data_IF_321861095861
#
_entry.id   IF_321861095861
#
_cell.length_a   1.000
_cell.length_b   1.000
_cell.length_c   1.000
_cell.angle_alpha   90.00
_cell.angle_beta   90.00
_cell.angle_gamma   90.00
#
_symmetry.space_group_name_H-M   'P 1'
#
loop_
_entity.id
_entity.type
_entity.pdbx_description
1 polymer ?
#
# COMPACT_ATOMS: atom_id res chain seq x y z
N UNK A 1 -0.83 -11.94 13.80
CA UNK A 1 -1.64 -11.73 14.95
C UNK A 1 -1.48 -12.65 16.26
N UNK A 2 -0.11 -12.82 16.53
CA UNK A 2 0.17 -13.35 18.06
C UNK A 2 1.68 -13.49 17.98
N UNK A 3 1.96 -13.37 19.31
CA UNK A 3 3.55 -13.45 19.49
C UNK A 3 4.22 -14.63 19.11
N UNK A 4 3.92 -16.04 18.86
CA UNK A 4 3.82 -16.99 18.47
C UNK A 4 4.07 -17.25 16.66
N UNK A 5 3.40 -16.35 16.56
CA UNK A 5 3.31 -16.50 14.98
C UNK A 5 4.53 -15.30 14.51
N UNK A 6 4.89 -14.08 14.97
CA UNK A 6 6.06 -13.49 14.85
C UNK A 6 7.29 -14.20 15.42
N UNK A 7 7.20 -14.93 16.50
CA UNK A 7 8.54 -15.72 16.86
C UNK A 7 9.32 -16.77 15.65
N UNK A 8 7.73 -17.56 15.12
CA UNK A 8 7.80 -18.72 14.33
C UNK A 8 8.88 -17.45 13.07
N UNK A 9 8.27 -16.91 12.69
CA UNK A 9 8.40 -16.16 10.95
C UNK A 9 10.05 -15.35 11.56
N UNK A 10 10.11 -15.20 12.17
CA UNK A 10 11.65 -14.52 12.84
C UNK A 10 12.69 -15.48 13.04
N UNK A 11 12.61 -16.98 13.57
CA UNK A 11 13.10 -17.79 13.62
C UNK A 11 13.09 -18.71 12.22
N UNK A 12 12.57 -18.93 11.31
CA UNK A 12 12.26 -19.16 9.92
C UNK A 12 13.13 -18.32 9.17
N UNK A 13 13.42 -17.32 9.14
CA UNK A 13 13.74 -16.08 8.67
C UNK A 13 15.82 -16.48 8.92
N UNK A 14 15.63 -16.61 10.36
CA UNK A 14 17.26 -16.66 10.75
C UNK A 14 17.83 -18.19 10.06
N UNK A 15 16.99 -19.02 9.97
CA UNK A 15 17.45 -20.10 9.29
C UNK A 15 17.74 -20.41 8.26
N UNK A 16 16.55 -19.32 6.65
CA UNK A 16 16.91 -19.53 5.68
C UNK A 16 17.05 -18.34 4.94
N UNK A 17 17.82 -17.60 5.33
CA UNK A 17 17.88 -15.72 4.94
C UNK A 17 19.14 -15.20 5.40
N UNK A 18 20.24 -15.20 4.86
CA UNK A 18 21.07 -13.83 5.05
C UNK A 18 20.93 -12.54 5.35
N UNK A 19 19.87 -12.26 5.29
CA UNK A 19 19.34 -10.72 5.16
C UNK A 19 17.96 -10.99 6.59
N UNK A 20 18.04 -9.32 7.10
CA UNK A 20 16.92 -9.28 8.14
C UNK A 20 15.53 -9.08 7.39
N UNK A 21 14.81 -10.14 7.49
CA UNK A 21 13.34 -10.17 7.66
C UNK A 21 12.71 -9.34 8.42
N UNK A 22 11.79 -8.46 8.53
CA UNK A 22 11.23 -7.71 9.35
C UNK A 22 9.60 -7.94 9.76
N UNK A 23 9.01 -8.73 10.11
CA UNK A 23 7.60 -8.96 10.23
C UNK A 23 6.14 -8.33 10.36
N UNK A 24 5.67 -7.89 10.01
CA UNK A 24 4.61 -6.28 10.59
C UNK A 24 3.69 -8.01 11.25
N UNK A 25 3.38 -7.23 12.28
CA UNK A 25 1.75 -8.16 13.09
C UNK A 25 0.24 -7.09 12.09
N UNK A 26 -0.64 -8.36 12.32
CA UNK A 26 -1.87 -8.07 11.85
C UNK A 26 -2.17 -6.99 13.10
N UNK A 27 -3.31 -6.13 12.27
CA UNK A 27 -4.44 -5.49 13.89
C UNK A 27 -5.33 -6.05 13.95
N UNK A 28 -5.57 -6.95 13.11
CA UNK A 28 -6.93 -7.62 14.03
C UNK A 28 -7.12 -8.83 14.01
N UNK A 29 -7.55 -9.89 14.54
CA UNK A 29 -7.44 -11.18 14.55
C UNK A 29 -7.33 -11.78 13.44
N UNK A 30 -6.65 -12.85 12.85
CA UNK A 30 -6.90 -13.36 11.71
C UNK A 30 -7.19 -12.41 10.18
N UNK A 31 -6.89 -11.25 10.53
CA UNK A 31 -7.03 -10.17 9.40
C UNK A 31 -8.88 -9.94 9.95
N UNK A 32 -9.47 -10.23 10.65
CA UNK A 32 -11.08 -10.33 10.38
C UNK A 32 -12.05 -8.93 10.28
N UNK A 33 -10.58 -7.91 11.04
CA UNK A 33 -11.53 -6.78 11.18
C UNK A 33 -12.65 -6.53 12.27
N UNK A 34 -12.61 -7.66 13.42
CA UNK A 34 -13.65 -7.76 14.30
C UNK A 34 -13.32 -7.13 15.47
N UNK A 35 -11.97 -7.69 16.08
CA UNK A 35 -10.75 -7.61 17.14
C UNK A 35 -9.64 -7.34 17.27
N UNK A 36 -9.49 -6.58 18.29
CA UNK A 36 -7.39 -6.20 17.90
C UNK A 36 -7.25 -7.44 17.80
N UNK A 37 -5.68 -7.96 17.62
CA UNK A 37 -4.73 -8.68 17.53
C UNK A 37 -4.40 -8.39 18.98
N UNK A 38 -2.70 -9.50 19.55
CA UNK A 38 -2.77 -8.97 20.90
C UNK A 38 -1.29 -7.80 20.43
N UNK A 39 -1.53 -6.80 19.85
CA UNK A 39 -0.36 -5.90 19.71
C UNK A 39 0.81 -5.68 20.92
N UNK A 40 0.24 -5.34 21.95
CA UNK A 40 1.68 -5.72 23.01
C UNK A 40 2.23 -6.82 22.78
N UNK A 41 1.63 -8.00 23.08
CA UNK A 41 2.29 -9.19 22.31
C UNK A 41 3.46 -9.21 21.61
N UNK A 42 2.77 -9.22 20.30
CA UNK A 42 3.99 -9.13 19.22
C UNK A 42 4.70 -8.04 19.41
N UNK A 43 4.94 -6.38 19.62
CA UNK A 43 5.67 -5.55 20.26
C UNK A 43 7.08 -6.09 20.48
N UNK A 44 6.69 -6.93 21.66
CA UNK A 44 7.17 -7.27 22.83
C UNK A 44 8.28 -8.19 21.85
N UNK A 45 7.58 -9.19 21.02
CA UNK A 45 8.01 -10.56 20.42
C UNK A 45 9.13 -9.31 18.87
N UNK A 46 8.98 -8.20 19.00
CA UNK A 46 9.99 -7.30 17.75
C UNK A 46 9.56 -7.14 16.51
N UNK A 47 7.85 -6.76 16.62
CA UNK A 47 7.73 -6.60 15.22
C UNK A 47 7.68 -5.23 14.90
N UNK A 48 8.11 -4.47 13.68
CA UNK A 48 8.75 -2.94 13.59
C UNK A 48 7.72 -2.10 13.18
N UNK A 49 6.40 -3.25 13.26
CA UNK A 49 4.85 -2.21 12.45
C UNK A 49 3.89 -2.95 12.40
N UNK A 50 2.72 -2.46 12.66
CA UNK A 50 1.09 -3.52 12.40
C UNK A 50 0.90 -2.96 11.04
N UNK A 51 -0.26 -3.70 10.41
CA UNK A 51 -0.48 -3.56 8.99
C UNK A 51 -1.78 -4.48 9.11
N UNK A 52 -2.26 -4.61 8.23
CA UNK A 52 -3.77 -5.50 7.74
C UNK A 52 -4.09 -5.64 5.93
N UNK A 53 -2.76 -5.54 5.44
CA UNK A 53 -2.64 -5.88 4.05
C UNK A 53 -3.13 -6.76 3.34
N UNK A 54 -3.63 -6.06 2.50
CA UNK A 54 -4.60 -6.61 1.40
C UNK A 54 -5.81 -6.32 1.70
N UNK A 55 -5.68 -5.61 2.79
CA UNK A 55 -7.32 -5.77 3.70
C UNK A 55 -7.33 -4.21 4.06
N UNK A 56 -8.62 -3.60 4.53
CA UNK A 56 -8.83 -2.13 5.47
C UNK A 56 -9.31 -2.94 6.74
N UNK A 57 -9.02 -2.05 7.98
CA UNK A 57 -9.47 -2.28 8.91
C UNK A 57 -11.49 -1.29 8.78
N UNK A 58 -11.87 -1.72 8.06
CA UNK A 58 -13.27 -1.15 7.70
C UNK A 58 -13.82 -0.44 8.70
N UNK A 59 -14.02 -1.13 10.19
CA UNK A 59 -14.72 -0.52 11.24
C UNK A 59 -13.63 0.65 12.11
N UNK A 60 -14.29 2.11 11.16
CA UNK A 60 -13.01 3.49 11.92
C UNK A 60 -12.94 3.14 13.43
N UNK A 61 -13.94 2.93 14.40
CA UNK A 61 -13.62 2.65 15.81
C UNK A 61 -12.79 1.97 16.17
N UNK A 62 -12.66 0.61 15.36
CA UNK A 62 -11.70 -0.55 15.75
C UNK A 62 -10.24 0.03 15.41
N UNK A 63 -10.20 0.90 14.29
CA UNK A 63 -8.87 1.11 13.36
C UNK A 63 -8.72 2.39 14.58
N UNK A 64 -9.29 3.46 14.93
CA UNK A 64 -8.95 4.31 15.85
C UNK A 64 -8.55 3.38 17.66
N UNK A 65 -8.99 2.66 17.57
CA UNK A 65 -8.51 1.67 19.08
C UNK A 65 -7.33 0.96 18.45
N UNK A 66 -6.78 0.67 17.86
CA UNK A 66 -5.79 0.31 16.70
C UNK A 66 -4.27 1.44 16.73
N UNK A 67 -4.86 2.47 16.32
CA UNK A 67 -4.43 3.19 16.83
C UNK A 67 -3.39 3.98 17.87
N UNK A 68 -4.42 4.29 18.77
CA UNK A 68 -4.12 4.55 20.51
C UNK A 68 -3.15 3.69 20.81
N UNK A 69 -3.42 2.16 20.52
CA UNK A 69 -2.63 1.40 20.78
C UNK A 69 -1.02 1.16 20.46
N UNK A 70 -1.34 1.61 19.21
CA UNK A 70 0.47 1.83 18.04
C UNK A 70 1.25 2.75 18.59
N UNK A 71 0.33 3.98 19.07
CA UNK A 71 0.77 5.47 19.55
C UNK A 71 1.57 4.50 21.06
N UNK A 72 0.75 4.21 21.68
CA UNK A 72 1.23 4.06 23.51
C UNK A 72 2.93 3.23 23.44
N UNK A 73 2.76 2.52 22.20
CA UNK A 73 3.76 1.35 21.54
C UNK A 73 5.01 1.98 20.46
N UNK A 74 4.98 3.15 20.45
CA UNK A 74 5.50 4.27 19.02
C UNK A 74 5.65 3.05 18.14
N UNK A 75 4.49 2.24 17.74
CA UNK A 75 4.76 1.17 16.20
C UNK A 75 4.33 2.03 15.10
N UNK A 76 4.37 2.12 13.98
CA UNK A 76 3.65 2.66 13.16
C UNK A 76 3.01 1.95 12.12
N UNK A 77 1.42 2.04 12.04
CA UNK A 77 0.37 1.58 11.15
C UNK A 77 0.87 1.96 9.74
N UNK A 78 1.29 0.31 8.81
CA UNK A 78 0.91 0.52 7.25
C UNK A 78 -0.23 0.09 7.40
N UNK A 79 -0.85 1.10 6.44
CA UNK A 79 -2.24 0.98 5.86
C UNK A 79 -2.27 0.70 4.43
N UNK A 80 -2.82 -0.41 3.71
CA UNK A 80 -3.22 -0.51 2.57
C UNK A 80 -4.85 -0.01 2.55
N UNK A 81 -4.58 1.12 2.06
CA UNK A 81 -5.85 2.01 1.84
C UNK A 81 -6.69 1.37 0.56
N UNK A 82 -7.65 0.65 0.98
CA UNK A 82 -9.14 0.03 0.26
C UNK A 82 -10.25 0.01 0.92
N UNK A 83 -11.28 0.77 0.59
CA UNK A 83 -12.50 0.67 1.06
C UNK A 83 -13.16 -0.76 0.20
N UNK A 84 -13.35 -1.21 0.60
CA UNK A 84 -13.49 -2.91 0.47
C UNK A 84 -14.98 -3.26 -0.29
N UNK A 85 -15.67 -2.48 0.14
CA UNK A 85 -17.52 -2.23 -0.09
C UNK A 85 -17.33 -1.53 -1.41
N UNK A 86 -17.00 -0.76 -1.33
CA UNK A 86 -16.75 0.30 -2.48
C UNK A 86 -16.25 -0.04 -4.07
N UNK A 87 -15.17 -1.08 -3.38
CA UNK A 87 -14.32 -1.77 -4.70
C UNK A 87 -15.37 -2.96 -5.24
N UNK A 88 -15.77 -3.45 -4.23
CA UNK A 88 -16.68 -4.72 -4.97
C UNK A 88 -15.90 -5.63 -5.50
N UNK A 89 -15.87 -5.83 -6.72
CA UNK A 89 -15.60 -7.19 -7.81
C UNK A 89 -14.58 -6.47 -8.81
N UNK A 90 -14.26 -5.35 -8.43
CA UNK A 90 -13.34 -4.42 -9.21
C UNK A 90 -12.26 -5.43 -9.33
N UNK A 91 -11.30 -5.15 -10.73
CA UNK A 91 -10.51 -5.51 -10.65
C UNK A 91 -9.28 -4.59 -11.38
N UNK A 92 -9.63 -3.43 -12.57
CA UNK A 92 -8.41 -2.25 -13.01
C UNK A 92 -8.73 -1.04 -12.68
N UNK A 93 -8.64 0.14 -12.96
CA UNK A 93 -9.10 1.41 -13.36
C UNK A 93 -10.40 1.52 -13.37
N UNK A 94 -11.32 2.37 -12.96
CA UNK A 94 -12.52 2.17 -13.23
C UNK A 94 -12.21 3.75 -14.40
N UNK A 95 -12.48 3.44 -15.55
CA UNK A 95 -12.03 4.49 -16.90
C UNK A 95 -12.42 3.43 -17.98
N UNK A 96 -12.13 4.36 -19.14
CA UNK A 96 -12.89 3.68 -20.47
C UNK A 96 -12.17 2.46 -20.67
N UNK A 97 -10.46 2.31 -20.44
CA UNK A 97 -10.35 1.36 -20.89
C UNK A 97 -10.94 0.02 -20.32
N UNK A 98 -10.97 0.06 -18.58
CA UNK A 98 -12.08 -0.98 -18.08
C UNK A 98 -13.20 -1.55 -18.95
N UNK A 99 -14.46 -0.28 -19.32
CA UNK A 99 -15.45 -0.37 -20.35
C UNK A 99 -15.17 -0.76 -21.47
N UNK A 100 -13.81 -1.07 -22.00
CA UNK A 100 -13.49 -1.52 -23.20
C UNK A 100 -13.48 -3.03 -23.45
N UNK A 101 -12.64 -3.38 -21.93
CA UNK A 101 -12.09 -4.84 -21.90
C UNK A 101 -13.52 -5.77 -21.47
N UNK A 102 -14.62 -4.96 -20.66
CA UNK A 102 -15.82 -5.22 -20.09
C UNK A 102 -15.19 -5.72 -18.86
N UNK A 103 -14.34 -5.38 -18.16
CA UNK A 103 -13.16 -5.83 -16.94
C UNK A 103 -14.18 -4.31 -15.69
N UNK A 104 -14.54 -4.39 -14.42
CA UNK A 104 -15.10 -4.14 -13.11
C UNK A 104 -14.06 -3.43 -13.26
N UNK A 105 -14.67 -2.16 -12.93
CA UNK A 105 -13.45 -0.82 -12.60
C UNK A 105 -13.21 -0.82 -10.74
N UNK A 106 -12.58 -0.46 -10.47
CA UNK A 106 -11.69 0.25 -8.81
C UNK A 106 -11.38 1.68 -9.21
N UNK A 107 -12.50 2.47 -8.49
CA UNK A 107 -12.27 4.02 -8.98
C UNK A 107 -11.45 4.58 -7.79
N UNK A 108 -11.08 6.02 -7.81
CA UNK A 108 -10.13 6.15 -7.25
C UNK A 108 -10.51 6.16 -5.28
N UNK A 109 -12.03 6.60 -5.40
CA UNK A 109 -12.34 6.82 -4.36
C UNK A 109 -12.55 5.85 -3.42
N UNK A 110 -11.78 4.55 -4.11
CA UNK A 110 -11.83 3.27 -3.24
C UNK A 110 -10.38 3.61 -2.50
N UNK A 111 -9.41 4.33 -2.87
CA UNK A 111 -8.12 4.35 -2.02
C UNK A 111 -8.43 5.55 -1.40
N UNK A 112 -9.10 6.74 -1.81
CA UNK A 112 -8.99 8.14 -1.25
C UNK A 112 -9.67 8.33 0.20
N UNK A 113 -11.15 7.74 0.06
CA UNK A 113 -11.78 7.41 1.21
C UNK A 113 -11.46 6.92 2.33
N UNK A 114 -10.72 6.32 2.50
CA UNK A 114 -9.66 5.37 3.60
C UNK A 114 -8.48 5.77 3.83
N UNK A 115 -7.93 6.21 2.83
CA UNK A 115 -6.58 6.88 3.00
C UNK A 115 -7.29 8.73 4.19
N UNK A 116 -8.26 9.40 3.38
CA UNK A 116 -8.70 10.34 4.15
C UNK A 116 -9.06 10.12 5.74
N UNK A 117 -9.56 9.31 6.24
CA UNK A 117 -10.19 8.66 6.97
C UNK A 117 -8.59 8.35 8.47
N UNK A 118 -7.43 7.31 7.53
CA UNK A 118 -6.57 6.79 8.26
C UNK A 118 -6.00 8.46 8.79
N UNK A 119 -5.49 9.30 7.75
CA UNK A 119 -5.05 10.45 7.70
C UNK A 119 -5.80 11.31 9.24
N UNK A 120 -6.59 11.69 9.07
CA UNK A 120 -7.46 12.24 10.48
C UNK A 120 -7.19 11.68 11.69
N UNK A 121 -7.56 9.96 11.59
CA UNK A 121 -7.86 9.30 13.18
C UNK A 121 -6.19 9.65 13.46
N UNK A 122 -5.08 9.23 12.40
CA UNK A 122 -3.50 9.50 13.09
C UNK A 122 -3.29 10.82 13.36
N UNK A 123 -3.92 12.19 13.01
CA UNK A 123 -3.88 13.79 13.67
C UNK A 123 -4.49 13.30 14.79
N UNK A 124 -5.51 12.92 14.91
CA UNK A 124 -6.38 12.74 16.37
C UNK A 124 -5.55 11.72 17.24
N UNK A 125 -5.01 10.95 17.01
CA UNK A 125 -4.02 9.64 18.19
C UNK A 125 -3.23 10.58 18.33
N UNK A 126 -2.15 11.23 17.06
CA UNK A 126 -1.09 11.26 17.57
C UNK A 126 0.21 9.69 16.73
N UNK A 127 -0.92 8.92 16.76
CA UNK A 127 -0.62 7.79 16.03
C UNK A 127 0.37 7.48 14.78
N UNK A 128 2.13 6.83 14.31
CA UNK A 128 2.39 7.05 13.51
C UNK A 128 1.84 5.73 12.13
N UNK A 129 1.95 6.80 10.96
CA UNK A 129 1.17 6.23 9.95
C UNK A 129 1.59 6.45 8.86
N UNK A 130 1.88 5.06 8.16
CA UNK A 130 2.46 5.28 6.88
C UNK A 130 1.11 4.60 5.50
N UNK A 131 1.42 4.75 4.41
CA UNK A 131 0.51 5.12 3.70
C UNK A 131 0.87 3.81 2.44
N UNK A 132 0.45 3.22 2.56
CA UNK A 132 0.85 2.33 1.14
C UNK A 132 0.92 2.24 -0.17
N UNK A 133 1.46 2.14 -0.75
CA UNK A 133 1.95 2.11 -2.20
C UNK A 133 0.55 2.82 -2.90
N UNK A 134 0.68 4.25 -2.62
CA UNK A 134 -0.59 4.88 -3.38
C UNK A 134 -0.16 5.36 -4.84
N UNK A 135 -1.67 5.22 -5.20
CA UNK A 135 -2.02 5.60 -6.64
C UNK A 135 -2.67 6.80 -6.49
N UNK A 136 -3.26 7.08 -5.97
CA UNK A 136 -4.12 8.39 -6.50
C UNK A 136 -3.23 10.02 -6.45
N UNK A 137 -3.88 10.62 -7.69
CA UNK A 137 -3.98 12.30 -7.47
C UNK A 137 -4.62 12.55 -6.01
N UNK A 138 -5.76 11.78 -5.21
CA UNK A 138 -6.62 11.91 -4.32
C UNK A 138 -5.47 12.27 -3.17
N UNK A 139 -4.62 11.20 -2.73
CA UNK A 139 -3.28 10.81 -1.83
C UNK A 139 -2.51 12.01 -2.01
N UNK A 140 -2.15 12.18 -3.19
CA UNK A 140 -1.48 12.73 -3.17
C UNK A 140 -1.18 14.10 -2.86
N UNK A 141 -2.84 14.95 -3.14
CA UNK A 141 -3.19 16.28 -2.65
C UNK A 141 -3.22 16.38 -1.24
N UNK A 142 -3.55 14.84 -0.30
CA UNK A 142 -3.86 15.06 0.96
C UNK A 142 -2.32 15.05 1.24
N UNK A 143 -1.56 14.38 0.82
CA UNK A 143 0.17 14.34 1.68
C UNK A 143 1.11 15.51 1.26
N UNK A 144 0.40 16.58 0.57
CA UNK A 144 0.76 18.01 0.27
C UNK A 144 0.15 18.94 1.63
N UNK A 145 -1.30 18.45 1.57
CA UNK A 145 -1.97 18.98 3.21
C UNK A 145 -0.75 18.86 4.24
N UNK A 146 -0.67 16.93 4.26
CA UNK A 146 0.14 16.50 5.08
C UNK A 146 1.62 17.32 5.53
N UNK A 147 2.27 17.09 4.70
CA UNK A 147 3.36 18.19 4.44
C UNK A 147 3.60 19.55 5.03
N UNK A 148 2.94 20.71 4.78
CA UNK A 148 2.34 21.95 4.61
C UNK A 148 1.63 22.15 6.23
N UNK A 149 0.99 21.10 7.13
CA UNK A 149 0.95 21.10 8.36
C UNK A 149 1.61 20.68 9.41
N UNK A 150 2.87 20.27 8.58
CA UNK A 150 3.94 19.49 9.36
C UNK A 150 3.60 18.64 10.23
N UNK A 151 2.65 17.76 9.82
CA UNK A 151 2.36 16.21 10.32
C UNK A 151 3.14 14.77 10.07
N UNK A 152 4.77 15.37 10.83
CA UNK A 152 5.80 14.71 10.94
C UNK A 152 5.68 12.15 11.23
N UNK A 153 4.13 12.61 11.84
CA UNK A 153 3.97 11.19 11.68
C UNK A 153 3.29 10.54 10.81
N UNK A 154 2.86 11.25 9.97
CA UNK A 154 2.17 10.51 9.03
C UNK A 154 3.20 10.43 7.84
N UNK A 155 3.98 9.44 6.99
CA UNK A 155 4.35 9.43 5.91
C UNK A 155 3.54 8.83 4.44
N UNK A 156 4.02 8.56 3.12
CA UNK A 156 3.35 7.81 2.22
C UNK A 156 4.62 7.50 1.50
N UNK A 157 4.41 6.33 0.66
CA UNK A 157 5.39 5.77 -0.53
C UNK A 157 4.25 5.20 -1.63
N UNK A 158 5.51 5.14 -3.50
CA UNK A 158 4.39 4.85 -4.15
C UNK A 158 5.67 4.01 -4.51
N UNK A 159 4.75 2.95 -5.33
CA UNK A 159 5.53 2.06 -6.85
C UNK A 159 5.81 2.51 -7.66
N UNK A 160 6.89 1.99 -8.46
CA UNK A 160 7.56 1.97 -9.91
C UNK A 160 6.55 1.83 -10.34
N UNK A 161 5.57 0.90 -10.53
CA UNK A 161 4.79 1.11 -11.03
C UNK A 161 3.48 1.92 -11.77
N UNK A 162 3.52 2.32 -10.44
CA UNK A 162 2.63 3.50 -10.21
C UNK A 162 2.81 4.92 -10.96
N UNK A 163 4.31 5.01 -10.80
CA UNK A 163 4.81 6.25 -11.16
C UNK A 163 5.41 6.31 -12.94
N UNK A 164 5.30 5.23 -13.29
CA UNK A 164 5.55 4.57 -14.89
C UNK A 164 4.81 4.11 -15.77
N UNK A 165 3.52 3.15 -15.33
CA UNK A 165 2.39 2.44 -16.23
C UNK A 165 1.39 3.36 -15.88
N UNK A 166 0.43 3.37 -16.53
CA UNK A 166 -1.27 3.71 -16.52
C UNK A 166 -2.33 2.85 -17.29
N UNK A 167 -3.21 2.84 -16.81
CA UNK A 167 -4.26 2.09 -17.55
C UNK A 167 -4.46 2.13 -18.83
N UNK A 168 -3.66 3.14 -19.85
CA UNK A 168 -3.69 2.53 -21.02
C UNK A 168 -2.46 1.62 -21.75
N UNK A 169 -1.79 1.40 -20.75
CA UNK A 169 -0.68 0.57 -21.00
C UNK A 169 -1.37 -0.78 -21.41
N UNK A 170 -2.50 -1.57 -20.45
CA UNK A 170 -3.31 -2.57 -20.95
C UNK A 170 -3.82 -2.27 -22.03
N UNK A 171 -3.38 -3.37 -23.05
CA UNK A 171 -3.86 -3.21 -23.73
C UNK A 171 -5.09 -4.62 -24.59
N UNK A 172 -4.57 -5.47 -23.52
CA UNK A 172 -6.00 -7.08 -23.60
C UNK A 172 -5.98 -7.38 -22.22
N UNK A 173 -6.78 -8.15 -22.23
CA UNK A 173 -6.75 -8.78 -20.68
C UNK A 173 -5.82 -9.69 -20.66
N UNK A 174 -4.61 -9.11 -20.24
CA UNK A 174 -3.25 -9.65 -19.79
C UNK A 174 -3.58 -9.91 -18.49
N UNK A 175 -3.97 -10.70 -17.31
CA UNK A 175 -3.82 -11.34 -15.88
C UNK A 175 -1.96 -10.62 -15.74
N UNK A 176 -0.90 -10.53 -16.01
CA UNK A 176 -0.42 -9.95 -15.43
C UNK A 176 0.01 -8.14 -15.01
N UNK A 177 -1.15 -7.55 -15.61
CA UNK A 177 -1.67 -6.35 -15.04
C UNK A 177 -2.33 -6.40 -13.57
N UNK A 178 -2.41 -6.65 -13.23
CA UNK A 178 -3.70 -7.01 -12.36
C UNK A 178 -2.59 -7.27 -10.61
N UNK A 179 -2.73 -5.84 -10.21
CA UNK A 179 -2.21 -5.90 -8.78
C UNK A 179 -2.78 -4.58 -8.64
N UNK A 180 -2.98 -4.61 -6.96
CA UNK A 180 -3.95 -3.04 -6.05
C UNK A 180 -3.06 -2.87 -5.07
N UNK A 181 -3.05 -1.43 -5.05
CA UNK A 181 -3.80 -0.70 -6.36
C UNK A 181 -3.91 -0.60 -7.77
N UNK A 182 -4.42 -0.65 -8.64
CA UNK A 182 -4.44 -0.96 -10.10
C UNK A 182 -3.62 0.47 -10.20
N UNK A 183 -2.89 0.03 -11.84
CA UNK A 183 -2.75 1.30 -12.64
C UNK A 183 -3.10 2.39 -13.09
N UNK A 184 -3.37 3.55 -12.52
CA UNK A 184 -4.63 4.81 -13.07
C UNK A 184 -4.06 5.37 -14.22
N UNK A 185 -4.80 5.94 -14.06
CA UNK A 185 -4.93 7.63 -15.24
C UNK A 185 -3.08 8.21 -15.42
N UNK A 186 -2.98 8.78 -16.47
CA UNK A 186 -1.62 9.86 -16.36
C UNK A 186 -1.92 10.73 -15.64
N UNK A 187 -2.64 11.57 -15.10
CA UNK A 187 -3.05 12.34 -14.30
C UNK A 187 -2.74 12.11 -12.99
N UNK A 188 -2.91 10.84 -12.41
CA UNK A 188 -2.73 10.44 -10.75
C UNK A 188 -1.34 10.10 -11.35
N UNK A 189 -0.64 9.36 -12.40
CA UNK A 189 0.54 9.41 -12.39
C UNK A 189 1.49 10.55 -12.28
N UNK A 190 1.11 11.74 -12.69
CA UNK A 190 1.81 12.71 -12.99
C UNK A 190 2.09 13.73 -11.23
N UNK A 191 0.55 13.11 -10.78
CA UNK A 191 0.58 13.73 -9.06
C UNK A 191 1.32 13.13 -8.39
N UNK A 192 1.83 11.73 -8.66
CA UNK A 192 2.68 11.19 -7.53
C UNK A 192 4.32 11.56 -8.20
N UNK A 193 4.76 11.83 -9.27
CA UNK A 193 5.96 11.95 -9.40
C UNK A 193 6.18 13.73 -9.48
N UNK A 194 5.10 14.21 -8.85
CA UNK A 194 5.08 15.88 -8.54
C UNK A 194 5.12 15.30 -6.62
N UNK A 195 4.46 14.78 -6.14
CA UNK A 195 4.64 14.49 -4.87
C UNK A 195 6.23 14.15 -4.19
N UNK A 196 6.65 12.90 -5.40
CA UNK A 196 8.24 12.46 -4.82
C UNK A 196 8.77 13.87 -4.97
N UNK A 197 8.57 14.28 -6.10
CA UNK A 197 9.31 15.59 -6.33
C UNK A 197 9.78 16.98 -5.39
N UNK A 198 8.56 16.87 -4.70
CA UNK A 198 8.39 17.38 -3.79
C UNK A 198 8.34 17.20 -2.45
N UNK A 199 8.78 16.31 -2.26
CA UNK A 199 8.92 15.45 -1.06
C UNK A 199 7.45 15.02 0.13
N UNK A 200 6.60 15.08 -0.64
CA UNK A 200 5.17 14.62 -0.23
C UNK A 200 5.22 12.94 0.20
N UNK A 201 6.09 12.62 -0.75
CA UNK A 201 6.20 10.83 -0.49
C UNK A 201 7.76 10.91 -0.60
N UNK A 202 7.64 10.25 0.91
CA UNK A 202 9.44 10.27 1.10
C UNK A 202 9.75 8.70 0.80
N UNK A 203 9.06 7.65 0.43
CA UNK A 203 9.49 6.21 0.04
C UNK A 203 8.89 5.76 -1.20
N UNK A 204 10.18 5.05 -1.91
CA UNK A 204 9.80 4.27 -2.61
C UNK A 204 9.88 2.93 -2.60
N UNK A 205 8.37 2.15 -2.60
CA UNK A 205 8.53 0.49 -2.25
C UNK A 205 7.96 -0.13 -3.27
N UNK A 206 8.43 -1.61 -3.26
CA UNK A 206 8.28 -2.42 -3.89
C UNK A 206 6.78 -2.90 -4.59
N UNK A 207 6.27 -3.28 -3.61
CA UNK A 207 4.83 -3.93 -3.84
C UNK A 207 5.03 -5.41 -4.05
N UNK A 208 6.56 -5.90 -3.87
CA UNK A 208 6.64 -7.59 -3.98
C UNK A 208 5.51 -8.28 -4.23
N UNK A 209 4.68 -8.57 -4.96
CA UNK A 209 3.65 -9.86 -4.04
C UNK A 209 3.91 -10.81 -5.43
N UNK A 210 4.59 -11.63 -5.59
CA UNK A 210 4.55 -12.71 -6.72
C UNK A 210 3.52 -14.01 -6.77
N UNK A 211 3.59 -14.64 -8.04
CA UNK A 211 2.46 -15.54 -7.50
C UNK A 211 2.83 -16.70 -8.62
N UNK A 212 2.37 -17.48 -8.31
CA UNK A 212 2.46 -18.64 -9.05
C UNK A 212 1.83 -18.58 -10.64
N UNK A 213 2.42 -19.21 -11.71
CA UNK A 213 1.69 -19.02 -13.02
C UNK A 213 0.34 -19.19 -13.50
N UNK A 214 -0.39 -20.43 -12.37
CA UNK A 214 -1.71 -20.58 -12.49
C UNK A 214 -2.14 -19.81 -11.93
N UNK A 215 -2.03 -19.16 -10.51
CA UNK A 215 -2.83 -18.02 -10.72
C UNK A 215 -2.70 -16.43 -11.52
N UNK A 216 -2.22 -16.45 -12.15
CA UNK A 216 -1.75 -15.33 -13.28
C UNK A 216 -1.70 -16.04 -14.32
N UNK A 217 -3.16 -16.72 -14.68
CA UNK A 217 -3.23 -16.83 -15.83
C UNK A 217 -5.01 -16.70 -16.67
N UNK A 218 -5.40 -16.23 -17.37
CA UNK A 218 -6.56 -16.69 -17.91
C UNK A 218 -7.04 -14.84 -18.07
N UNK A 219 -8.21 -14.40 -17.34
CA UNK A 219 -8.29 -13.05 -17.19
C UNK A 219 -8.09 -12.21 -16.11
N UNK A 220 -7.54 -10.50 -16.18
CA UNK A 220 -7.54 -10.18 -15.23
C UNK A 220 -8.46 -10.10 -14.10
N UNK A 221 -10.02 -10.28 -14.51
CA UNK A 221 -10.92 -10.69 -13.64
C UNK A 221 -10.43 -11.52 -12.59
N UNK A 222 -10.35 -12.71 -12.91
CA UNK A 222 -9.74 -14.03 -11.48
C UNK A 222 -8.59 -14.31 -11.79
N UNK A 223 -7.72 -13.57 -12.22
CA UNK A 223 -6.32 -13.44 -11.52
C UNK A 223 -6.28 -12.97 -10.11
N UNK A 224 -4.85 -13.55 -9.52
CA UNK A 224 -4.59 -13.20 -8.41
C UNK A 224 -3.68 -11.44 -8.39
N UNK A 225 -4.11 -11.02 -7.53
CA UNK A 225 -3.36 -8.93 -7.19
C UNK A 225 -2.07 -9.59 -6.85
N UNK A 226 -1.13 -8.74 -7.62
CA UNK A 226 0.40 -8.91 -6.98
C UNK A 226 1.14 -9.13 -8.56
N UNK A 227 2.01 -8.20 -8.20
CA UNK A 227 3.48 -8.37 -9.39
C UNK A 227 4.40 -8.58 -8.90
N UNK A 228 5.33 -8.77 -9.05
CA UNK A 228 6.71 -9.13 -9.25
C UNK A 228 7.50 -7.35 -9.14
N UNK A 229 8.44 -7.27 -8.09
CA UNK A 229 8.94 -5.82 -8.22
C UNK A 229 10.18 -5.29 -7.49
N UNK A 230 11.01 -6.44 -6.63
CA UNK A 230 12.10 -6.18 -5.94
C UNK A 230 13.59 -6.22 -7.08
N UNK A 231 13.35 -7.27 -8.11
CA UNK A 231 14.47 -7.11 -8.99
C UNK A 231 14.90 -5.60 -9.59
N UNK A 232 13.65 -4.53 -10.07
CA UNK A 232 13.45 -3.87 -10.76
C UNK A 232 13.51 -2.48 -10.71
N UNK A 233 12.77 -2.51 -9.22
CA UNK A 233 12.39 -2.04 -8.42
C UNK A 233 13.50 -0.03 -8.46
N UNK A 234 15.16 -0.37 -8.09
CA UNK A 234 15.91 0.49 -8.31
C UNK A 234 16.28 1.21 -9.62
N UNK A 235 16.24 0.16 -10.65
CA UNK A 235 16.72 0.66 -12.27
C UNK A 235 15.67 1.29 -12.48
N UNK A 236 14.16 0.91 -12.76
CA UNK A 236 13.23 1.44 -13.32
C UNK A 236 13.14 2.54 -12.66
N UNK A 237 12.95 2.90 -10.67
CA UNK A 237 13.17 4.33 -10.16
C UNK A 237 14.43 5.89 -10.90
N UNK A 238 15.43 4.48 -10.89
CA UNK A 238 16.88 5.52 -11.47
C UNK A 238 16.26 5.92 -12.81
N UNK A 239 15.93 5.02 -13.66
CA UNK A 239 15.78 5.59 -15.39
C UNK A 239 14.60 6.36 -15.52
N UNK A 240 13.26 6.26 -14.83
CA UNK A 240 12.16 7.18 -14.82
C UNK A 240 12.62 8.37 -13.67
N UNK A 241 12.94 8.56 -12.55
CA UNK A 241 13.30 9.69 -12.13
C UNK A 241 14.72 10.58 -12.12
N UNK A 242 15.47 9.87 -11.92
CA UNK A 242 17.24 10.39 -12.15
C UNK A 242 17.52 10.77 -13.53
N UNK A 243 17.35 9.93 -14.33
CA UNK A 243 17.88 10.31 -15.94
C UNK A 243 16.96 11.25 -16.73
N UNK A 244 16.04 11.06 -15.90
CA UNK A 244 15.15 12.20 -16.79
C UNK A 244 15.47 13.75 -15.57
N UNK A 245 15.86 13.84 -14.75
CA UNK A 245 15.94 14.91 -13.88
C UNK A 245 15.21 15.23 -12.82
N UNK A 246 13.69 14.37 -12.53
CA UNK A 246 12.95 14.78 -11.75
C UNK A 246 13.79 14.65 -10.19
N UNK A 247 14.46 13.96 -10.04
CA UNK A 247 15.25 13.29 -8.64
C UNK A 247 16.87 13.42 -8.87
N UNK A 248 17.39 13.71 -7.63
CA UNK A 248 18.74 13.19 -7.41
C UNK A 248 18.96 12.27 -7.17
N UNK A 249 20.32 11.72 -7.06
CA UNK A 249 20.49 10.14 -6.77
C UNK A 249 21.01 10.26 -5.31
N UNK A 250 21.02 11.82 -4.68
CA UNK A 250 21.68 11.95 -3.50
C UNK A 250 20.61 13.37 -2.82
#
# INVERSE_FOLDING_TARGET
DSPDRVNYVHNKAKQLSGIHVLQAGAITQGEKGQELSDIEGMVKAGIPALSEDGKSVMNTRLCKEAMEVAEKFNVPIFAHCEDIDLRGDGCMNDDENARRLGLPGICNAVEDVIAARDILLARETGARLHLCHCSTEGVAKMMEIVKEEGLDNITAEVCPHHFILTSDDIKCDDPNYKMNPPLRTKKDVDALIRGLKDGSFKVISTDHAPHAVPEKTGSIRNAAFGIVGIETSFALSYTALVETGILTIS
#
